data_IF_576483915707
#
_entry.id   IF_576483915707
#
_cell.length_a   1.000
_cell.length_b   1.000
_cell.length_c   1.000
_cell.angle_alpha   90.00
_cell.angle_beta   90.00
_cell.angle_gamma   90.00
#
_symmetry.space_group_name_H-M   'P 1'
#
loop_
_entity.id
_entity.type
_entity.pdbx_description
1 polymer ?
#
# COMPACT_ATOMS: atom_id res chain seq x y z
N UNK A 1 -59.39 57.33 -10.67
CA UNK A 1 -58.16 57.65 -9.48
C UNK A 1 -58.10 56.83 -8.73
N UNK A 2 -57.02 55.55 -9.21
CA UNK A 2 -56.17 54.23 -8.59
C UNK A 2 -55.52 54.64 -7.34
N UNK A 3 -55.92 54.68 -5.83
CA UNK A 3 -55.06 54.87 -5.02
C UNK A 3 -53.94 53.78 -4.37
N UNK A 4 -52.54 54.38 -4.60
CA UNK A 4 -51.44 53.54 -4.22
C UNK A 4 -51.76 52.33 -3.05
N UNK A 5 -50.98 51.31 -3.55
CA UNK A 5 -51.10 50.02 -2.09
C UNK A 5 -50.01 51.11 -0.47
N UNK A 6 -50.83 50.45 0.22
CA UNK A 6 -50.45 50.36 1.37
C UNK A 6 -48.95 50.15 1.78
N UNK A 7 -47.98 51.26 2.06
CA UNK A 7 -46.78 51.04 2.50
C UNK A 7 -46.39 50.30 3.83
N UNK A 8 -46.54 48.78 3.56
CA UNK A 8 -45.99 48.00 4.83
C UNK A 8 -44.81 48.52 5.77
N UNK A 9 -44.76 49.37 6.69
CA UNK A 9 -43.76 49.86 7.79
C UNK A 9 -42.69 49.01 7.69
N UNK A 10 -41.64 49.27 7.48
CA UNK A 10 -40.44 48.66 8.26
C UNK A 10 -39.94 48.19 9.36
N UNK A 11 -40.49 47.55 9.85
CA UNK A 11 -40.73 47.32 11.41
C UNK A 11 -39.36 47.33 11.67
N UNK A 12 -38.37 48.08 12.98
CA UNK A 12 -37.22 48.27 13.45
C UNK A 12 -37.07 46.84 13.91
N UNK A 13 -36.48 46.24 13.33
CA UNK A 13 -35.89 44.81 13.84
C UNK A 13 -35.58 45.23 15.32
N UNK A 14 -35.52 44.65 16.14
CA UNK A 14 -35.18 44.11 17.76
C UNK A 14 -33.63 44.22 17.94
N UNK A 15 -33.31 44.78 18.74
CA UNK A 15 -32.22 44.35 18.98
C UNK A 15 -31.48 42.13 19.11
N UNK A 16 -32.76 42.31 19.67
CA UNK A 16 -32.89 40.96 19.97
C UNK A 16 -33.08 39.77 18.42
N UNK A 17 -33.26 40.14 17.39
CA UNK A 17 -33.50 39.68 16.36
C UNK A 17 -32.53 39.65 15.67
N UNK A 18 -31.22 40.77 16.17
CA UNK A 18 -29.60 40.80 15.00
C UNK A 18 -29.22 39.75 16.13
N UNK A 19 -29.46 39.02 17.30
CA UNK A 19 -28.36 38.30 18.44
C UNK A 19 -29.19 36.95 18.20
N UNK A 20 -30.44 36.63 17.74
CA UNK A 20 -30.58 35.60 16.92
C UNK A 20 -30.24 34.89 15.90
N UNK A 21 -30.30 36.07 15.08
CA UNK A 21 -29.41 36.34 13.72
C UNK A 21 -28.11 35.84 13.56
N UNK A 22 -27.05 36.45 14.18
CA UNK A 22 -25.91 36.50 14.79
C UNK A 22 -25.68 34.65 15.48
N UNK A 23 -26.29 34.27 16.33
CA UNK A 23 -26.42 32.86 16.77
C UNK A 23 -26.81 31.99 15.64
N UNK A 24 -27.85 32.16 15.15
CA UNK A 24 -28.00 30.76 13.93
C UNK A 24 -26.69 31.20 12.95
N UNK A 25 -26.11 32.39 12.47
CA UNK A 25 -25.14 32.37 11.48
C UNK A 25 -23.69 31.78 12.48
N UNK A 26 -23.47 31.71 13.49
CA UNK A 26 -22.82 31.27 14.28
C UNK A 26 -22.95 29.50 14.38
N UNK A 27 -23.98 29.15 14.92
CA UNK A 27 -24.61 27.78 14.75
C UNK A 27 -24.59 26.82 13.38
N UNK A 28 -24.72 27.81 12.57
CA UNK A 28 -24.33 27.35 11.07
C UNK A 28 -22.93 26.55 10.59
N UNK A 29 -21.86 27.77 11.18
CA UNK A 29 -20.28 27.67 11.15
C UNK A 29 -19.76 26.33 11.88
N UNK A 30 -20.68 26.07 13.37
CA UNK A 30 -20.48 25.10 14.20
C UNK A 30 -21.01 23.87 14.25
N UNK A 31 -22.02 23.78 13.05
CA UNK A 31 -22.67 22.22 12.87
C UNK A 31 -21.51 21.39 12.24
N UNK A 32 -21.76 19.99 13.11
CA UNK A 32 -20.91 19.41 12.29
C UNK A 32 -21.34 18.85 11.10
N UNK A 33 -20.33 19.49 10.23
CA UNK A 33 -20.47 18.83 8.72
C UNK A 33 -21.20 17.68 8.50
N UNK A 34 -21.83 17.32 7.71
CA UNK A 34 -22.34 16.09 7.54
C UNK A 34 -20.78 15.18 7.00
N UNK A 35 -20.38 14.43 7.20
CA UNK A 35 -18.95 13.87 6.73
C UNK A 35 -18.98 13.48 5.28
N UNK A 36 -20.44 13.37 4.77
CA UNK A 36 -20.68 12.82 3.39
C UNK A 36 -21.16 14.09 2.44
N UNK A 37 -20.62 15.32 2.63
CA UNK A 37 -20.89 16.41 2.00
C UNK A 37 -19.47 17.54 1.86
N UNK A 38 -18.42 16.66 2.32
CA UNK A 38 -17.51 17.44 1.75
C UNK A 38 -17.03 17.51 0.46
N UNK A 39 -16.62 19.10 0.24
CA UNK A 39 -16.86 19.86 -1.20
C UNK A 39 -14.68 18.98 -1.83
N UNK A 40 -14.49 19.17 -3.08
CA UNK A 40 -13.47 18.88 -3.52
C UNK A 40 -12.24 19.10 -3.16
N UNK A 41 -12.40 20.41 -2.93
CA UNK A 41 -11.12 21.17 -2.28
C UNK A 41 -11.11 20.78 -0.91
N UNK A 42 -12.08 20.33 -0.08
CA UNK A 42 -11.74 19.78 1.53
C UNK A 42 -10.98 18.00 1.18
N UNK A 43 -11.40 17.85 0.40
CA UNK A 43 -11.18 16.47 0.22
C UNK A 43 -9.45 16.16 -0.55
N UNK A 44 -9.36 17.27 -1.40
CA UNK A 44 -7.96 17.45 -1.72
C UNK A 44 -7.04 18.00 -0.26
N UNK A 45 -7.46 19.06 0.33
CA UNK A 45 -6.59 19.15 1.35
C UNK A 45 -6.95 18.19 2.50
N UNK A 46 -7.37 17.09 2.76
CA UNK A 46 -7.48 16.04 3.48
C UNK A 46 -6.17 15.32 2.80
N UNK A 47 -6.28 15.14 1.86
CA UNK A 47 -5.40 14.14 0.60
C UNK A 47 -3.84 14.59 1.23
N UNK A 48 -3.69 15.47 0.67
CA UNK A 48 -2.59 16.39 1.40
C UNK A 48 -1.70 16.41 2.51
N UNK A 49 -2.50 16.54 3.42
CA UNK A 49 -2.54 16.43 5.30
C UNK A 49 -1.69 14.24 5.24
N UNK A 50 -2.59 14.13 4.67
CA UNK A 50 -2.81 12.15 4.76
C UNK A 50 -1.39 11.61 4.31
N UNK A 51 -0.89 11.84 3.32
CA UNK A 51 0.12 12.27 2.27
C UNK A 51 1.39 12.54 3.13
N UNK A 52 1.21 13.83 3.55
CA UNK A 52 2.45 14.67 4.31
C UNK A 52 2.69 13.01 5.70
N UNK A 53 1.50 13.22 6.25
CA UNK A 53 1.31 12.28 7.55
C UNK A 53 2.60 10.62 6.62
N UNK A 54 1.91 10.32 5.54
CA UNK A 54 2.14 8.90 5.33
C UNK A 54 3.82 8.84 4.78
N UNK A 55 4.35 9.56 4.16
CA UNK A 55 5.81 10.33 4.34
C UNK A 55 6.55 10.37 5.42
N UNK A 56 6.00 11.18 6.40
CA UNK A 56 6.90 11.76 7.49
C UNK A 56 6.73 10.40 7.89
N UNK A 57 5.88 8.91 8.50
CA UNK A 57 5.84 7.69 8.76
C UNK A 57 6.85 6.94 8.04
N UNK A 58 7.16 7.08 7.07
CA UNK A 58 7.98 5.97 6.33
C UNK A 58 9.61 6.73 6.64
N UNK A 59 9.75 8.25 6.93
CA UNK A 59 10.73 8.67 7.04
C UNK A 59 11.42 8.10 8.00
N UNK A 60 10.38 7.99 9.20
CA UNK A 60 10.98 7.90 10.38
C UNK A 60 11.31 6.18 10.54
N UNK A 61 10.54 5.24 9.93
CA UNK A 61 10.32 3.91 9.96
C UNK A 61 11.82 3.79 8.97
N UNK A 62 12.53 4.53 8.05
CA UNK A 62 13.30 4.28 7.66
C UNK A 62 14.49 4.69 8.17
N UNK A 63 14.27 5.62 9.10
CA UNK A 63 15.43 5.99 9.69
C UNK A 63 15.70 5.24 11.14
N UNK A 64 14.02 4.03 11.56
CA UNK A 64 14.79 3.28 12.65
C UNK A 64 15.80 2.11 12.06
N UNK A 65 14.99 1.84 10.35
CA UNK A 65 15.52 0.91 9.76
C UNK A 65 17.09 0.76 9.77
N UNK A 66 17.59 2.36 9.44
CA UNK A 66 19.22 2.18 9.41
C UNK A 66 20.06 1.33 10.26
N UNK A 67 19.47 1.46 11.49
CA UNK A 67 19.91 1.29 12.89
C UNK A 67 20.53 0.07 13.00
N UNK A 68 19.35 -1.27 12.19
CA UNK A 68 19.54 -2.69 11.99
C UNK A 68 19.94 -2.77 10.76
N UNK A 69 20.39 -1.98 9.75
CA UNK A 69 20.61 -2.34 8.41
C UNK A 69 21.39 -3.40 8.64
N UNK A 70 22.66 -2.85 9.18
CA UNK A 70 23.68 -4.09 9.37
C UNK A 70 23.36 -5.68 9.66
N UNK A 71 22.78 -5.94 10.71
CA UNK A 71 21.87 -7.12 10.85
C UNK A 71 21.06 -7.65 9.88
N UNK A 72 19.95 -6.78 9.29
CA UNK A 72 19.23 -7.40 8.14
C UNK A 72 20.40 -7.53 7.04
N UNK A 73 21.50 -7.18 6.90
CA UNK A 73 22.34 -7.70 5.67
C UNK A 73 22.80 -9.05 6.06
N UNK A 74 23.29 -9.33 7.00
CA UNK A 74 24.00 -10.55 7.63
C UNK A 74 22.52 -11.75 8.08
N UNK A 75 21.69 -11.46 7.89
CA UNK A 75 20.34 -12.43 7.66
C UNK A 75 20.25 -12.48 6.30
N UNK A 76 19.84 -11.78 5.08
CA UNK A 76 19.65 -11.39 4.08
C UNK A 76 21.02 -12.62 3.37
N UNK A 77 22.54 -12.37 3.64
CA UNK A 77 23.27 -12.98 3.10
C UNK A 77 23.39 -14.60 3.48
N UNK A 78 22.45 -14.85 4.50
CA UNK A 78 22.53 -16.43 4.86
C UNK A 78 22.26 -17.32 3.64
N UNK A 79 21.36 -17.74 2.92
CA UNK A 79 21.37 -18.49 1.21
C UNK A 79 22.70 -18.62 0.77
N UNK A 80 23.40 -17.74 0.88
CA UNK A 80 24.22 -17.66 0.17
C UNK A 80 25.93 -18.21 0.49
N UNK A 81 25.69 -18.14 2.02
CA UNK A 81 27.19 -18.50 3.24
C UNK A 81 27.28 -17.01 3.65
N UNK A 82 26.71 -16.18 3.77
CA UNK A 82 27.02 -15.02 4.39
C UNK A 82 27.55 -13.89 3.71
N UNK A 83 28.41 -13.14 4.12
CA UNK A 83 28.97 -11.83 3.46
C UNK A 83 30.36 -12.19 2.27
N UNK A 84 30.89 -13.36 3.57
CA UNK A 84 32.35 -13.96 2.36
C UNK A 84 32.09 -14.06 1.03
N UNK A 85 30.88 -14.97 0.75
CA UNK A 85 30.52 -15.30 -0.71
C UNK A 85 30.31 -14.06 -1.82
N UNK A 86 30.28 -12.75 -1.51
CA UNK A 86 29.82 -11.17 -2.01
C UNK A 86 31.02 -11.12 -2.23
N UNK A 87 31.57 -10.78 -3.50
CA UNK A 87 32.69 -9.81 -4.53
C UNK A 87 31.86 -8.46 -4.57
N UNK A 88 32.75 -7.21 -3.98
CA UNK A 88 32.76 -5.95 -4.37
C UNK A 88 33.74 -5.63 -5.44
N UNK A 89 33.33 -5.29 -6.44
CA UNK A 89 33.54 -4.67 -7.65
C UNK A 89 33.77 -3.19 -7.62
N UNK A 90 32.57 -2.51 -7.73
CA UNK A 90 32.88 -1.00 -7.23
C UNK A 90 32.63 -0.77 -5.71
N UNK A 91 33.88 0.44 -5.52
CA UNK A 91 33.49 1.06 -4.38
C UNK A 91 32.23 1.31 -3.71
N UNK A 92 31.45 2.29 -4.40
CA UNK A 92 29.61 2.33 -3.97
C UNK A 92 28.91 1.59 -3.90
N UNK A 93 29.17 0.07 -4.01
CA UNK A 93 28.09 -1.09 -4.20
C UNK A 93 27.79 -1.41 -2.20
N UNK A 94 28.37 -1.15 -1.38
CA UNK A 94 28.42 -1.13 -0.71
C UNK A 94 27.68 -0.32 0.38
N UNK A 95 27.96 0.82 0.11
CA UNK A 95 26.78 2.01 0.57
C UNK A 95 25.42 1.56 0.09
N UNK A 96 24.98 1.55 -1.64
CA UNK A 96 24.00 1.21 -2.03
C UNK A 96 23.58 0.06 -1.70
N UNK A 97 24.13 -0.64 -1.17
CA UNK A 97 23.21 -2.07 -0.69
C UNK A 97 22.60 -1.36 0.52
N UNK A 98 23.57 -0.56 1.49
CA UNK A 98 23.27 -0.55 3.30
C UNK A 98 21.64 0.55 3.37
N UNK A 99 21.95 1.20 2.07
CA UNK A 99 20.96 2.35 1.38
C UNK A 99 19.11 1.40 1.29
N UNK A 100 19.65 0.35 0.46
CA UNK A 100 18.22 -0.05 -0.25
C UNK A 100 18.32 -1.24 0.89
N UNK A 101 18.78 -1.86 1.49
CA UNK A 101 17.95 -2.77 2.84
C UNK A 101 17.21 -1.85 3.84
N UNK A 102 17.77 -0.89 4.05
CA UNK A 102 17.40 0.03 5.17
C UNK A 102 15.79 0.70 4.05
N UNK A 103 15.97 1.06 3.20
CA UNK A 103 14.65 1.89 2.43
C UNK A 103 13.49 0.65 2.32
N UNK A 104 14.21 -0.48 2.02
CA UNK A 104 12.82 -1.29 1.43
C UNK A 104 12.32 -2.03 2.99
N UNK A 105 13.12 -2.20 4.22
CA UNK A 105 13.04 -2.73 5.49
C UNK A 105 12.37 -1.94 5.80
N UNK A 106 12.30 -0.08 6.05
CA UNK A 106 11.54 0.85 6.41
C UNK A 106 10.56 0.85 5.96
N UNK A 107 10.29 0.62 4.52
CA UNK A 107 8.57 0.71 3.77
C UNK A 107 8.22 -0.47 4.35
N UNK A 108 8.65 -1.52 4.65
CA UNK A 108 8.14 -2.83 4.80
C UNK A 108 7.55 -2.71 6.52
N UNK A 109 8.49 -2.00 7.60
CA UNK A 109 8.46 -1.70 8.86
C UNK A 109 6.75 -0.51 8.39
N UNK A 110 6.63 0.42 7.89
CA UNK A 110 6.25 1.99 7.61
C UNK A 110 4.48 0.76 6.93
N UNK A 111 4.07 0.00 6.53
CA UNK A 111 3.60 -0.30 5.94
C UNK A 111 1.88 -0.32 6.76
N UNK A 112 1.67 -0.32 8.09
CA UNK A 112 0.72 -0.14 8.88
C UNK A 112 0.29 1.16 8.80
N UNK A 113 1.27 1.60 9.30
CA UNK A 113 1.35 3.66 9.04
C UNK A 113 0.77 4.26 7.95
N UNK A 114 1.21 3.61 7.13
CA UNK A 114 0.40 4.16 5.32
C UNK A 114 -0.21 3.60 5.23
N UNK A 115 -0.75 2.38 5.71
CA UNK A 115 -2.24 1.97 5.64
C UNK A 115 -3.29 2.51 6.09
N UNK A 116 -3.22 2.86 7.71
CA UNK A 116 -3.63 3.77 8.43
C UNK A 116 -4.29 4.93 7.55
N UNK A 117 -2.97 5.67 7.22
CA UNK A 117 -2.95 6.57 6.53
C UNK A 117 -4.07 6.89 5.02
N UNK A 118 -4.11 5.79 4.28
CA UNK A 118 -4.79 5.63 3.43
C UNK A 118 -6.22 5.79 3.60
N UNK A 119 -6.39 4.37 4.33
CA UNK A 119 -7.93 4.22 5.26
C UNK A 119 -8.73 5.14 5.42
N UNK A 120 -7.79 5.74 6.64
CA UNK A 120 -8.44 7.32 6.89
C UNK A 120 -8.73 8.47 5.76
N UNK A 121 -8.34 8.46 4.60
CA UNK A 121 -8.17 9.31 3.44
C UNK A 121 -9.52 8.97 2.83
N UNK A 122 -9.87 7.59 2.50
CA UNK A 122 -11.16 7.11 2.27
C UNK A 122 -12.52 7.27 2.90
N UNK A 123 -12.23 6.82 4.60
CA UNK A 123 -13.05 7.04 5.61
C UNK A 123 -14.34 7.75 5.42
N UNK A 124 -14.28 9.01 4.97
CA UNK A 124 -14.90 9.84 5.24
C UNK A 124 -16.65 9.90 4.38
N UNK A 125 -15.89 8.62 3.25
CA UNK A 125 -16.79 8.90 2.31
C UNK A 125 -17.43 7.58 2.62
N UNK A 126 -17.59 6.51 3.55
CA UNK A 126 -17.92 5.34 4.20
C UNK A 126 -18.61 5.73 5.03
N UNK A 127 -19.65 4.65 5.45
CA UNK A 127 -20.84 4.24 6.67
C UNK A 127 -19.93 3.68 7.49
N UNK A 128 -20.48 4.33 9.13
CA UNK A 128 -19.81 3.91 10.00
C UNK A 128 -19.03 2.29 10.29
N UNK A 129 -20.21 1.51 10.15
CA UNK A 129 -20.02 0.22 9.64
C UNK A 129 -18.94 -0.36 8.78
N UNK A 130 -18.75 -0.12 8.03
CA UNK A 130 -18.11 -0.21 6.67
C UNK A 130 -16.25 0.23 7.39
N UNK A 131 -16.81 1.71 7.71
CA UNK A 131 -15.12 2.49 8.70
C UNK A 131 -14.86 1.23 9.65
N UNK A 132 -15.60 0.82 10.45
CA UNK A 132 -14.88 -0.09 11.47
C UNK A 132 -14.03 -1.04 11.24
N UNK A 133 -14.51 -1.79 9.87
CA UNK A 133 -14.41 -3.29 9.29
C UNK A 133 -12.88 -2.70 8.61
N UNK A 134 -13.25 -1.80 7.64
CA UNK A 134 -11.68 -1.14 7.34
C UNK A 134 -10.60 -1.12 7.92
N UNK A 135 -10.86 -0.36 9.15
CA UNK A 135 -9.57 -0.48 10.16
C UNK A 135 -9.46 -1.51 10.81
N UNK A 136 -10.03 -3.19 10.65
CA UNK A 136 -9.78 -4.22 11.29
C UNK A 136 -8.76 -4.76 9.76
N UNK A 137 -9.09 -4.38 8.80
CA UNK A 137 -8.11 -4.57 7.70
C UNK A 137 -6.80 -4.38 7.46
N UNK A 138 -6.45 -3.54 8.57
CA UNK A 138 -4.77 -3.06 8.97
C UNK A 138 -3.80 -4.53 9.19
N UNK A 139 -4.27 -4.68 10.64
CA UNK A 139 -3.60 -5.89 11.02
C UNK A 139 -3.26 -7.24 10.05
N UNK A 140 -4.37 -7.43 9.03
CA UNK A 140 -4.72 -8.55 8.29
C UNK A 140 -3.50 -8.13 6.88
N UNK A 141 -3.63 -7.12 6.62
CA UNK A 141 -3.06 -6.47 5.69
C UNK A 141 -1.41 -6.34 6.11
N UNK A 142 -1.26 -6.43 7.05
CA UNK A 142 0.24 -6.19 7.90
C UNK A 142 0.85 -7.66 7.86
N UNK A 143 0.13 -8.27 8.88
CA UNK A 143 0.49 -10.10 8.58
C UNK A 143 0.70 -10.68 7.09
N UNK A 144 -0.46 -10.26 6.25
CA UNK A 144 0.00 -10.76 4.78
C UNK A 144 0.63 -10.32 4.16
N UNK A 145 1.37 -9.48 4.09
CA UNK A 145 2.61 -8.34 3.72
C UNK A 145 4.06 -9.27 4.03
N UNK A 146 3.43 -9.82 5.61
CA UNK A 146 4.88 -9.89 6.63
C UNK A 146 4.70 -11.83 5.99
N UNK A 147 3.74 -12.22 5.52
CA UNK A 147 3.78 -13.81 5.19
C UNK A 147 4.34 -13.84 3.99
N UNK A 148 3.84 -12.78 3.26
CA UNK A 148 4.14 -12.64 1.69
C UNK A 148 5.76 -12.50 1.83
N UNK A 149 6.48 -12.12 2.49
CA UNK A 149 8.05 -11.74 2.41
C UNK A 149 8.57 -13.19 3.03
N UNK A 150 7.99 -13.58 3.92
CA UNK A 150 8.49 -15.15 4.84
C UNK A 150 8.38 -15.94 3.58
N UNK A 151 7.31 -15.88 2.52
CA UNK A 151 7.45 -17.05 1.83
C UNK A 151 8.25 -16.83 0.80
N UNK A 152 8.57 -15.23 0.18
CA UNK A 152 9.77 -15.31 -0.54
C UNK A 152 11.01 -15.20 -0.42
N UNK A 153 11.39 -15.63 1.40
CA UNK A 153 12.42 -15.52 1.93
C UNK A 153 12.72 -17.37 1.92
N UNK A 154 11.68 -18.24 2.25
CA UNK A 154 11.86 -19.19 2.73
C UNK A 154 11.55 -20.42 1.37
N UNK A 155 10.79 -19.64 0.26
CA UNK A 155 10.44 -20.70 -0.65
C UNK A 155 10.87 -20.14 -2.32
N UNK A 156 10.89 -18.91 -2.36
CA UNK A 156 11.31 -18.35 -3.74
C UNK A 156 13.33 -17.98 -4.15
N UNK A 157 13.71 -17.30 -2.74
CA UNK A 157 14.80 -17.29 -2.99
C UNK A 157 15.88 -18.41 -3.09
N UNK A 158 15.25 -19.35 -2.11
CA UNK A 158 16.46 -20.72 -2.11
C UNK A 158 15.75 -21.43 -3.25
N UNK A 159 14.82 -21.34 -4.34
CA UNK A 159 14.57 -21.74 -5.31
C UNK A 159 15.02 -21.29 -6.39
N UNK A 160 15.49 -19.95 -6.87
CA UNK A 160 15.57 -19.45 -7.43
C UNK A 160 17.52 -19.40 -7.63
N UNK A 161 17.85 -18.94 -6.46
CA UNK A 161 19.14 -18.49 -6.25
C UNK A 161 20.09 -19.62 -6.65
N UNK A 162 19.85 -20.88 -6.58
CA UNK A 162 20.79 -22.19 -7.56
C UNK A 162 20.60 -22.44 -8.70
N UNK A 163 19.47 -21.99 -9.48
CA UNK A 163 18.96 -22.03 -10.68
C UNK A 163 20.00 -20.55 -11.29
N UNK A 164 20.27 -19.28 -10.81
CA UNK A 164 20.68 -18.45 -11.37
C UNK A 164 22.25 -18.67 -10.95
N UNK A 165 22.74 -19.59 -9.87
CA UNK A 165 24.38 -19.48 -9.49
C UNK A 165 25.16 -20.33 -10.24
N UNK A 166 24.32 -21.32 -10.90
CA UNK A 166 24.80 -22.79 -11.49
C UNK A 166 24.41 -22.71 -12.70
N UNK A 167 23.27 -21.96 -13.28
CA UNK A 167 23.12 -21.71 -14.62
C UNK A 167 24.70 -22.14 -16.06
N UNK A 168 24.33 -23.38 -16.49
CA UNK A 168 25.70 -23.65 -17.45
C UNK A 168 26.71 -24.08 -17.15
N UNK A 169 26.81 -24.40 -15.72
CA UNK A 169 27.45 -24.88 -14.93
C UNK A 169 29.23 -23.73 -14.74
N UNK A 170 28.71 -22.48 -15.12
CA UNK A 170 29.92 -21.19 -15.13
C UNK A 170 29.44 -21.06 -13.51
N UNK A 171 30.67 -20.42 -12.96
CA UNK A 171 31.41 -20.29 -11.68
C UNK A 171 30.78 -18.91 -12.20
N UNK A 172 30.02 -18.60 -10.83
CA UNK A 172 28.86 -17.03 -11.00
C UNK A 172 29.95 -16.16 -9.41
N UNK A 173 30.04 -15.44 -9.64
CA UNK A 173 30.83 -14.09 -8.60
C UNK A 173 29.59 -13.64 -8.45
N UNK A 174 29.23 -13.01 -7.19
CA UNK A 174 27.25 -13.01 -6.69
C UNK A 174 27.84 -11.35 -6.49
N UNK A 175 27.51 -10.47 -6.89
CA UNK A 175 27.94 -8.83 -6.89
C UNK A 175 26.58 -8.77 -5.68
N UNK A 176 27.16 -7.51 -4.85
CA UNK A 176 26.67 -7.27 -3.74
C UNK A 176 24.93 -6.57 -4.14
N UNK A 177 25.22 -5.13 -5.31
CA UNK A 177 24.39 -4.82 -5.82
C UNK A 177 23.48 -5.59 -6.23
N UNK A 178 23.55 -6.35 -6.90
CA UNK A 178 22.93 -7.21 -8.07
C UNK A 178 22.18 -8.53 -7.17
N UNK A 179 22.81 -9.28 -6.12
CA UNK A 179 22.33 -10.11 -4.93
C UNK A 179 20.99 -8.99 -4.31
N UNK A 180 21.41 -8.07 -3.66
CA UNK A 180 20.39 -7.25 -2.66
C UNK A 180 18.87 -6.67 -4.00
N UNK A 181 19.43 -6.34 -4.90
CA UNK A 181 18.78 -5.79 -5.89
C UNK A 181 17.62 -7.28 -6.26
N UNK A 182 17.73 -8.31 -6.01
CA UNK A 182 17.25 -9.09 -6.05
C UNK A 182 16.82 -10.06 -5.15
N UNK A 183 17.15 -9.50 -4.17
CA UNK A 183 16.37 -10.59 -2.88
C UNK A 183 14.99 -9.27 -2.47
N UNK A 184 15.94 -8.10 -2.54
CA UNK A 184 14.69 -6.89 -1.71
C UNK A 184 13.65 -6.60 -2.53
N UNK A 185 13.79 -6.84 -3.75
CA UNK A 185 12.58 -7.02 -4.91
C UNK A 185 11.77 -8.10 -4.78
N UNK A 186 12.10 -9.12 -4.61
CA UNK A 186 11.17 -10.05 -4.07
C UNK A 186 10.43 -10.25 -2.63
N UNK A 187 11.05 -9.98 -1.73
CA UNK A 187 10.69 -9.63 -0.61
C UNK A 187 9.21 -8.54 -0.44
N UNK A 188 9.71 -7.60 -1.01
CA UNK A 188 9.01 -6.32 -1.53
C UNK A 188 7.46 -6.69 -1.94
N UNK A 189 7.85 -6.77 -3.42
CA UNK A 189 6.80 -7.20 -4.31
C UNK A 189 5.96 -8.47 -4.34
N UNK A 190 6.92 -9.60 -3.87
CA UNK A 190 5.55 -10.50 -2.91
C UNK A 190 4.94 -10.30 -1.98
N UNK A 191 5.48 -9.74 -1.05
CA UNK A 191 4.76 -9.06 -0.12
C UNK A 191 3.38 -8.11 -0.63
N UNK A 192 3.60 -7.56 -1.24
CA UNK A 192 2.62 -7.12 -2.00
C UNK A 192 1.80 -7.45 -2.54
N UNK A 193 2.56 -8.44 -3.60
CA UNK A 193 1.26 -9.57 -3.83
C UNK A 193 0.02 -9.93 -3.01
N UNK A 194 0.90 -10.67 -2.13
CA UNK A 194 -0.26 -11.47 -0.85
C UNK A 194 -1.52 -10.20 -0.11
N UNK A 195 -1.32 -8.78 -0.34
CA UNK A 195 -2.17 -8.08 -0.17
C UNK A 195 -3.57 -8.33 -1.48
N UNK A 196 -2.94 -9.00 -2.36
CA UNK A 196 -4.05 -9.09 -3.58
C UNK A 196 -5.44 -9.73 -2.40
N UNK A 197 -5.37 -10.87 -2.21
CA UNK A 197 -6.56 -11.44 -1.93
C UNK A 197 -7.72 -10.17 -0.92
N UNK A 198 -6.93 -10.03 0.02
CA UNK A 198 -7.52 -8.51 0.49
C UNK A 198 -8.24 -7.59 0.19
N UNK A 199 -7.35 -7.03 -1.03
CA UNK A 199 -7.99 -6.04 -1.79
C UNK A 199 -9.02 -6.23 -2.63
N UNK A 200 -9.28 -7.59 -3.51
CA UNK A 200 -10.09 -8.16 -3.78
C UNK A 200 -11.04 -8.67 -2.77
N UNK A 201 -10.85 -9.00 -1.93
CA UNK A 201 -12.17 -9.21 -0.78
C UNK A 201 -12.93 -8.19 -0.30
N UNK A 202 -12.30 -6.35 -0.09
CA UNK A 202 -12.11 -5.66 0.04
C UNK A 202 -13.27 -4.95 -1.43
N UNK A 203 -12.94 -4.86 -2.43
CA UNK A 203 -13.87 -4.66 -3.73
C UNK A 203 -14.86 -5.64 -3.40
N UNK A 204 -14.94 -6.73 -3.47
CA UNK A 204 -16.52 -7.37 -3.28
C UNK A 204 -16.93 -6.77 -2.53
N UNK A 205 -16.65 -6.69 -1.17
CA UNK A 205 -17.68 -6.81 0.08
C UNK A 205 -18.16 -5.35 -0.46
N UNK A 206 -17.54 -4.19 -1.03
CA UNK A 206 -18.28 -3.05 -1.28
C UNK A 206 -19.04 -2.71 -2.60
N UNK A 207 -19.40 -4.16 -2.97
CA UNK A 207 -20.00 -4.15 -4.68
C UNK A 207 -19.56 -3.53 -5.69
N UNK A 208 -18.16 -3.38 -5.50
CA UNK A 208 -17.35 -2.73 -6.87
C UNK A 208 -17.28 -4.02 -7.80
N UNK A 209 -16.75 -4.85 -7.44
CA UNK A 209 -16.44 -6.70 -8.28
C UNK A 209 -17.50 -8.08 -7.66
N UNK A 210 -17.61 -8.48 -8.48
CA UNK A 210 -18.18 -9.68 -8.27
C UNK A 210 -17.38 -10.74 -8.41
N UNK A 211 -17.34 -12.17 -7.65
CA UNK A 211 -16.80 -13.53 -8.10
C UNK A 211 -16.83 -14.00 -9.26
N UNK A 212 -17.99 -13.67 -10.23
CA UNK A 212 -18.14 -14.21 -11.66
C UNK A 212 -17.39 -13.28 -12.52
N UNK A 213 -17.26 -11.76 -12.61
CA UNK A 213 -16.54 -11.00 -13.01
C UNK A 213 -15.14 -10.94 -12.91
N UNK A 214 -14.39 -11.64 -11.83
CA UNK A 214 -13.31 -11.65 -11.61
C UNK A 214 -13.25 -13.17 -12.28
N UNK A 215 -13.87 -14.35 -11.90
CA UNK A 215 -13.56 -14.95 -12.39
C UNK A 215 -13.46 -15.80 -14.30
N UNK A 216 -14.44 -14.42 -14.87
CA UNK A 216 -14.43 -14.12 -15.65
C UNK A 216 -13.54 -13.64 -16.77
N UNK A 217 -12.96 -12.68 -16.15
CA UNK A 217 -11.77 -12.03 -16.45
C UNK A 217 -10.08 -12.71 -15.95
N UNK A 218 -10.41 -13.86 -15.45
CA UNK A 218 -8.35 -14.52 -15.35
C UNK A 218 -7.90 -14.22 -16.41
N UNK A 219 -8.49 -13.95 -17.56
CA UNK A 219 -7.16 -13.77 -18.39
C UNK A 219 -6.21 -12.85 -18.70
N UNK A 220 -7.24 -11.58 -17.99
CA UNK A 220 -6.62 -10.47 -18.11
C UNK A 220 -5.47 -10.38 -17.00
N UNK A 221 -6.12 -10.57 -15.36
CA UNK A 221 -5.51 -11.23 -14.56
C UNK A 221 -4.05 -11.79 -14.76
N UNK A 222 -3.96 -12.78 -15.41
CA UNK A 222 -2.65 -13.28 -15.39
C UNK A 222 -2.00 -12.37 -16.71
N UNK A 223 -2.36 -11.95 -17.64
CA UNK A 223 -1.51 -10.88 -18.69
C UNK A 223 -1.25 -9.70 -17.57
N UNK A 224 -2.13 -9.27 -16.49
CA UNK A 224 -1.33 -7.82 -15.63
C UNK A 224 -0.24 -8.87 -14.61
N UNK A 225 -0.60 -10.34 -14.17
CA UNK A 225 0.65 -10.53 -13.30
C UNK A 225 2.27 -10.80 -14.19
N UNK A 226 1.63 -11.46 -15.39
CA UNK A 226 3.11 -11.42 -16.01
C UNK A 226 3.63 -10.40 -16.42
N UNK A 227 2.95 -9.38 -16.72
CA UNK A 227 3.62 -7.76 -16.80
C UNK A 227 4.74 -7.58 -16.06
N UNK A 228 3.62 -7.28 -14.36
CA UNK A 228 4.33 -7.03 -13.21
C UNK A 228 5.29 -7.80 -13.36
N UNK A 229 5.10 -8.72 -12.66
CA UNK A 229 6.12 -10.07 -12.98
C UNK A 229 7.69 -9.38 -13.99
N UNK A 230 7.18 -9.35 -15.23
CA UNK A 230 8.58 -8.92 -16.13
C UNK A 230 9.27 -7.79 -16.13
N UNK A 231 8.38 -6.49 -15.04
CA UNK A 231 8.77 -5.23 -14.40
C UNK A 231 9.75 -5.66 -13.32
N UNK A 232 9.44 -6.69 -12.34
CA UNK A 232 9.80 -6.25 -11.09
C UNK A 232 10.86 -7.16 -10.75
N UNK A 233 10.48 -8.49 -11.45
CA UNK A 233 11.67 -9.54 -11.60
C UNK A 233 13.47 -8.26 -12.41
N UNK A 234 14.26 -8.67 -11.42
CA UNK A 234 15.36 -7.64 -12.32
C UNK A 234 16.20 -8.64 -13.09
N UNK A 235 16.05 -9.59 -13.35
CA UNK A 235 16.56 -10.38 -14.64
C UNK A 235 15.17 -11.01 -15.56
N UNK A 236 16.10 -10.59 -16.85
CA UNK A 236 15.08 -10.92 -18.17
C UNK A 236 15.14 -12.53 -18.42
N UNK A 237 14.67 -13.58 -17.49
CA UNK A 237 14.62 -15.03 -18.10
C UNK A 237 12.91 -15.09 -17.74
N UNK A 238 12.77 -15.86 -18.24
CA UNK A 238 11.51 -16.83 -18.19
C UNK A 238 11.29 -17.51 -16.48
N UNK A 239 11.80 -18.16 -16.43
CA UNK A 239 12.27 -18.96 -15.18
C UNK A 239 12.09 -18.33 -13.70
N UNK A 240 12.60 -17.22 -13.40
CA UNK A 240 12.06 -16.38 -12.68
C UNK A 240 11.02 -15.73 -12.48
N UNK A 241 10.65 -15.07 -13.68
CA UNK A 241 9.11 -14.42 -14.17
C UNK A 241 8.36 -15.96 -13.56
N UNK A 242 8.31 -16.92 -13.87
CA UNK A 242 7.38 -17.86 -13.72
C UNK A 242 7.26 -18.12 -12.16
N UNK A 243 8.70 -18.14 -11.41
CA UNK A 243 9.13 -18.75 -10.02
C UNK A 243 8.17 -17.26 -9.28
N UNK A 244 7.66 -16.48 -10.26
CA UNK A 244 7.48 -14.76 -9.23
C UNK A 244 5.71 -14.57 -9.22
N UNK A 245 5.51 -15.05 -10.50
CA UNK A 245 3.77 -15.04 -11.29
C UNK A 245 3.06 -16.31 -10.81
N UNK A 246 3.34 -17.23 -10.22
CA UNK A 246 2.96 -18.71 -10.25
C UNK A 246 1.83 -18.43 -8.60
N UNK A 247 3.11 -18.19 -8.06
CA UNK A 247 2.17 -17.75 -6.76
C UNK A 247 0.96 -16.30 -6.61
N UNK A 248 1.51 -15.44 -7.06
CA UNK A 248 0.48 -14.43 -7.28
C UNK A 248 -0.44 -14.86 -8.17
N UNK A 249 -0.64 -15.52 -8.94
CA UNK A 249 -1.61 -16.06 -9.61
C UNK A 249 -2.65 -16.81 -8.65
N UNK A 250 -2.01 -17.57 -7.67
CA UNK A 250 -2.63 -18.22 -7.01
C UNK A 250 -3.53 -17.70 -5.97
N UNK A 251 -2.66 -17.07 -5.42
CA UNK A 251 -3.30 -15.38 -4.56
C UNK A 251 -4.61 -15.03 -5.13
N UNK A 252 -4.60 -14.33 -6.71
CA UNK A 252 -5.69 -14.26 -7.44
C UNK A 252 -6.74 -14.86 -7.30
N UNK A 253 -6.80 -16.37 -7.11
CA UNK A 253 -7.88 -17.30 -6.90
C UNK A 253 -7.97 -17.46 -5.29
N UNK A 254 -7.36 -17.58 -4.61
CA UNK A 254 -7.62 -16.93 -2.92
C UNK A 254 -8.92 -15.57 -2.95
N UNK A 255 -7.94 -15.08 -3.89
CA UNK A 255 -8.73 -13.39 -3.78
C UNK A 255 -10.24 -13.71 -4.11
N UNK A 256 -10.48 -14.35 -5.26
CA UNK A 256 -11.71 -14.98 -6.18
C UNK A 256 -12.96 -15.30 -4.56
N UNK A 257 -12.01 -16.73 -4.43
CA UNK A 257 -12.61 -17.58 -3.33
C UNK A 257 -13.18 -16.50 -2.09
N UNK A 258 -12.93 -15.74 -1.98
CA UNK A 258 -12.94 -14.21 -0.57
C UNK A 258 -13.71 -13.72 -1.14
N UNK A 259 -13.82 -13.67 -2.12
CA UNK A 259 -14.80 -12.27 -2.75
C UNK A 259 -16.10 -13.37 -3.24
N UNK A 260 -16.07 -14.74 -2.90
CA UNK A 260 -17.50 -15.35 -2.96
C UNK A 260 -17.98 -15.55 -1.56
N UNK A 261 -17.29 -15.75 -0.60
CA UNK A 261 -17.67 -15.58 0.57
C UNK A 261 -18.64 -14.10 1.40
N UNK A 262 -17.86 -13.11 0.57
CA UNK A 262 -18.16 -12.02 0.98
C UNK A 262 -19.10 -11.57 0.97
#
# INVERSE_FOLDING_TARGET
>A
DPRPPNGRRAGKRSPLDYLQAYRGAIQRRTSPQDPSSMTILEHLEALRIRLMWAGLSLAFTIGISFIFSGQMVDFLTRPIGGRSALVSIEVTENISVFMRVSLVAGVALGLPLVLYQFISFITPGLKAQERRWLYSMIPAATFLFLAGAAFAWLVIIPTALPFLTNFLDIRTNIRPLNYFNFVTSFLFWVGVGFETPLVIYFLAKMGIVTAKQLLHGWRYAFLGIAVIAAVVTPTIDPVNMMIFSLPLFGLYFVGIFLAWLS
#
